data_IF_786614635789
#
_entry.id   IF_786614635789
#
_cell.length_a   1.000
_cell.length_b   1.000
_cell.length_c   1.000
_cell.angle_alpha   90.00
_cell.angle_beta   90.00
_cell.angle_gamma   90.00
#
_symmetry.space_group_name_H-M   'P 1'
#
loop_
_entity.id
_entity.type
_entity.pdbx_description
1 polymer ?
#
# COMPACT_ATOMS: atom_id res chain seq x y z
N UNK A 1 8.77 17.85 -21.82
CA UNK A 1 7.63 18.54 -20.82
C UNK A 1 6.71 18.00 -20.39
N UNK A 2 5.73 17.43 -21.53
CA UNK A 2 4.41 16.55 -20.85
C UNK A 2 4.93 15.31 -20.27
N UNK A 3 5.74 14.42 -21.01
CA UNK A 3 6.11 13.29 -20.30
C UNK A 3 7.00 12.87 -18.80
N UNK A 4 7.13 14.14 -18.78
CA UNK A 4 8.65 14.60 -17.64
C UNK A 4 7.46 14.67 -16.14
N UNK A 5 6.65 15.92 -16.89
CA UNK A 5 5.09 16.45 -15.31
C UNK A 5 4.34 15.01 -15.33
N UNK A 6 4.38 14.14 -16.78
CA UNK A 6 3.39 12.83 -15.83
C UNK A 6 3.98 11.86 -15.35
N UNK A 7 5.21 11.86 -15.22
CA UNK A 7 6.00 10.80 -14.44
C UNK A 7 6.43 11.29 -12.81
N UNK A 8 6.66 12.68 -12.99
CA UNK A 8 6.54 13.67 -11.63
C UNK A 8 5.67 13.22 -11.20
N UNK A 9 4.20 13.61 -11.68
CA UNK A 9 2.80 13.25 -11.10
C UNK A 9 2.58 11.96 -10.39
N UNK A 10 3.39 10.83 -11.17
CA UNK A 10 2.67 9.56 -10.78
C UNK A 10 3.90 9.23 -9.56
N UNK A 11 5.05 9.91 -9.70
CA UNK A 11 6.36 10.04 -8.49
C UNK A 11 5.73 10.70 -7.13
N UNK A 12 4.77 11.39 -7.34
CA UNK A 12 4.11 12.41 -6.21
C UNK A 12 3.10 11.57 -5.69
N UNK A 13 1.94 11.02 -6.43
CA UNK A 13 1.62 10.05 -6.38
C UNK A 13 1.40 8.86 -5.66
N UNK A 14 2.31 8.43 -5.90
CA UNK A 14 3.15 6.85 -4.95
C UNK A 14 3.62 8.02 -3.50
N UNK A 15 4.39 9.00 -3.72
CA UNK A 15 4.81 9.36 -2.23
C UNK A 15 3.57 9.39 -1.14
N UNK A 16 2.30 10.68 -1.94
CA UNK A 16 1.49 11.07 -1.04
C UNK A 16 0.67 9.20 -0.36
N UNK A 17 0.56 8.59 -1.46
CA UNK A 17 0.06 7.01 -1.34
C UNK A 17 0.39 6.84 0.55
N UNK A 18 1.94 6.78 0.06
CA UNK A 18 2.68 6.09 1.28
C UNK A 18 3.10 6.40 2.78
N UNK A 19 2.54 8.08 2.69
CA UNK A 19 2.70 9.18 3.42
C UNK A 19 1.08 9.22 4.46
N UNK A 20 0.24 9.25 3.14
CA UNK A 20 -1.40 8.51 3.53
C UNK A 20 -1.63 7.31 4.72
N UNK A 21 -1.14 6.19 3.61
CA UNK A 21 -1.37 5.18 4.39
C UNK A 21 -0.77 5.26 5.66
N UNK A 22 0.30 5.94 5.82
CA UNK A 22 1.25 5.65 7.23
C UNK A 22 0.68 6.49 8.01
N UNK A 23 0.04 7.39 8.00
CA UNK A 23 -0.83 8.83 8.99
C UNK A 23 -1.80 7.77 9.22
N UNK A 24 -2.72 7.30 8.42
CA UNK A 24 -3.82 6.57 9.16
C UNK A 24 -3.52 4.97 9.73
N UNK A 25 -2.22 4.66 9.01
CA UNK A 25 -1.82 3.67 10.52
C UNK A 25 -1.05 3.88 11.96
N UNK A 26 -0.65 5.14 11.68
CA UNK A 26 -0.28 5.89 13.24
C UNK A 26 -2.05 6.39 14.31
N UNK A 27 -2.47 6.29 13.39
CA UNK A 27 -3.75 7.14 13.93
C UNK A 27 -5.03 6.17 14.30
N UNK A 28 -4.63 4.97 13.55
CA UNK A 28 -5.01 3.71 13.91
C UNK A 28 -4.55 2.92 14.65
N UNK A 29 -3.44 2.99 14.98
CA UNK A 29 -2.76 1.90 16.38
C UNK A 29 -2.83 3.03 17.89
N UNK A 30 -3.38 4.19 17.71
CA UNK A 30 -3.50 5.13 19.05
C UNK A 30 -5.25 4.43 19.15
N UNK A 31 -6.21 4.18 18.24
CA UNK A 31 -7.32 3.49 18.95
C UNK A 31 -7.27 2.15 18.95
N UNK A 32 -6.04 1.23 18.29
CA UNK A 32 -6.05 -0.50 19.28
C UNK A 32 -5.48 0.15 20.88
N UNK A 33 -4.53 1.61 21.12
CA UNK A 33 -4.29 1.65 22.59
C UNK A 33 -5.33 2.29 23.29
N UNK A 34 -6.41 3.08 22.70
CA UNK A 34 -7.42 3.50 23.40
C UNK A 34 -8.56 2.50 23.64
N UNK A 35 -8.63 1.33 23.00
CA UNK A 35 -9.61 0.58 22.96
C UNK A 35 -9.03 -0.46 23.93
N UNK A 36 -8.04 -0.76 24.70
CA UNK A 36 -6.85 -1.79 25.21
C UNK A 36 -7.06 -3.00 24.30
N UNK A 37 -6.57 -2.35 23.01
CA UNK A 37 -6.93 -3.98 22.05
C UNK A 37 -5.15 -4.26 21.88
N UNK A 38 -4.29 -3.79 22.44
CA UNK A 38 -3.09 -4.14 22.63
C UNK A 38 -2.44 -5.43 22.72
N UNK A 39 -3.33 -6.39 23.48
CA UNK A 39 -2.94 -7.48 23.97
C UNK A 39 -2.95 -8.84 22.97
N UNK A 40 -2.53 -7.95 22.06
CA UNK A 40 -2.52 -8.97 20.32
C UNK A 40 -0.74 -10.22 20.26
N UNK A 41 -1.16 -11.28 19.76
CA UNK A 41 0.31 -12.03 19.90
C UNK A 41 1.32 -10.65 19.28
N UNK A 42 2.38 -11.39 19.91
CA UNK A 42 3.72 -10.61 18.97
C UNK A 42 3.98 -10.72 17.93
N UNK A 43 3.71 -11.44 17.12
CA UNK A 43 3.69 -12.15 15.60
C UNK A 43 2.74 -10.81 14.94
N UNK A 44 1.94 -10.48 15.31
CA UNK A 44 0.65 -9.70 15.18
C UNK A 44 1.40 -8.51 14.97
N UNK A 45 1.85 -7.82 16.11
CA UNK A 45 2.80 -6.68 16.35
C UNK A 45 3.94 -6.19 15.61
N UNK A 46 4.80 -7.45 15.53
CA UNK A 46 5.78 -7.41 14.73
C UNK A 46 5.54 -7.15 13.14
N UNK A 47 4.41 -7.77 12.63
CA UNK A 47 4.05 -7.93 11.12
C UNK A 47 3.43 -6.38 10.99
N UNK A 48 2.10 -5.77 11.81
CA UNK A 48 1.73 -4.45 11.75
C UNK A 48 3.02 -3.61 11.46
N UNK A 49 3.96 -3.42 12.30
CA UNK A 49 5.09 -2.33 12.76
C UNK A 49 5.95 -2.72 11.21
N UNK A 50 6.42 -4.12 11.42
CA UNK A 50 7.55 -4.53 9.93
C UNK A 50 6.89 -3.92 8.97
N UNK A 51 5.60 -4.82 8.40
CA UNK A 51 5.03 -4.99 7.10
C UNK A 51 4.17 -4.07 6.65
N UNK A 52 3.22 -3.31 7.63
CA UNK A 52 2.20 -2.99 7.23
C UNK A 52 2.77 -0.94 7.70
N UNK A 53 3.51 -0.74 8.79
CA UNK A 53 3.54 0.61 9.19
C UNK A 53 5.22 0.60 8.46
N UNK A 54 6.01 0.07 8.20
CA UNK A 54 7.71 0.14 7.94
C UNK A 54 7.34 0.03 6.60
N UNK A 55 7.33 -1.13 5.72
CA UNK A 55 7.84 -1.76 4.78
C UNK A 55 7.46 -0.69 3.70
N UNK A 56 6.19 0.15 3.64
CA UNK A 56 6.13 0.94 2.33
C UNK A 56 7.36 1.89 1.46
N UNK A 57 7.96 2.57 3.12
CA UNK A 57 9.09 3.17 3.01
C UNK A 57 10.03 2.51 2.10
N UNK A 58 10.04 1.25 1.71
CA UNK A 58 11.68 0.26 0.39
C UNK A 58 10.99 1.20 -0.77
N UNK A 59 9.41 0.98 -0.61
CA UNK A 59 9.50 1.94 -2.24
C UNK A 59 9.76 3.04 -2.80
N UNK A 60 10.07 4.39 -1.75
CA UNK A 60 10.42 5.30 -1.67
C UNK A 60 12.02 4.97 -2.13
N UNK A 61 12.69 4.74 -1.66
CA UNK A 61 13.97 4.44 -1.86
C UNK A 61 14.13 3.74 -3.16
N UNK A 62 13.22 3.34 -3.83
CA UNK A 62 12.88 2.43 -5.44
C UNK A 62 12.69 3.75 -6.30
N UNK A 63 11.72 4.61 -5.61
CA UNK A 63 11.03 5.63 -6.40
C UNK A 63 12.08 6.45 -7.27
N UNK A 64 13.01 6.88 -6.75
CA UNK A 64 14.41 7.54 -8.26
C UNK A 64 14.99 7.00 -8.91
N UNK A 65 14.83 5.52 -8.45
CA UNK A 65 15.74 4.83 -9.91
C UNK A 65 14.82 4.16 -10.80
N UNK A 66 13.14 3.30 -10.55
CA UNK A 66 12.58 3.00 -11.36
C UNK A 66 11.02 3.12 -10.58
N UNK A 67 10.23 3.94 -11.00
CA UNK A 67 8.67 4.04 -10.85
C UNK A 67 8.12 2.70 -10.72
N UNK A 68 7.92 1.99 -11.63
CA UNK A 68 7.22 0.55 -12.22
C UNK A 68 8.44 -0.14 -11.05
N UNK A 69 9.11 -0.23 -10.70
CA UNK A 69 10.16 -1.17 -9.20
C UNK A 69 9.40 -1.05 -8.35
N UNK A 70 9.14 0.28 -7.90
CA UNK A 70 8.58 1.35 -6.62
C UNK A 70 6.92 0.33 -6.26
N UNK A 71 6.64 1.10 -7.75
CA UNK A 71 4.46 0.54 -7.36
C UNK A 71 4.98 -1.28 -7.51
N UNK A 72 5.26 -1.99 -7.87
CA UNK A 72 5.88 -3.18 -7.58
C UNK A 72 6.20 -3.68 -6.01
N UNK A 73 6.45 -3.05 -5.87
CA UNK A 73 7.32 -3.50 -4.14
C UNK A 73 5.83 -2.54 -3.41
N UNK A 74 5.33 -1.87 -3.58
CA UNK A 74 3.98 -1.08 -3.24
C UNK A 74 3.10 -2.10 -2.76
N UNK A 75 2.70 -2.44 -4.10
CA UNK A 75 1.14 -3.22 -4.54
C UNK A 75 1.64 -4.67 -3.73
N UNK A 76 2.79 -5.59 -3.44
CA UNK A 76 2.79 -6.91 -2.86
C UNK A 76 2.92 -6.35 -1.12
N UNK A 77 3.23 -4.76 -0.65
CA UNK A 77 3.26 -4.52 0.71
C UNK A 77 1.78 -4.26 0.62
N UNK A 78 1.43 -3.61 0.21
CA UNK A 78 -0.22 -3.37 0.30
C UNK A 78 -0.94 -4.65 0.39
N UNK A 79 -0.54 -5.64 -0.80
CA UNK A 79 -1.93 -6.81 -0.45
C UNK A 79 -1.68 -7.93 0.36
N UNK A 80 -0.37 -7.72 1.24
CA UNK A 80 -0.09 -8.42 2.54
C UNK A 80 -0.55 -7.25 3.56
N UNK A 81 -0.28 -6.37 3.49
CA UNK A 81 -1.51 -5.33 4.37
C UNK A 81 -3.25 -5.58 4.75
N UNK A 82 -3.27 -5.88 3.18
CA UNK A 82 -5.22 -5.76 3.29
C UNK A 82 -5.08 -6.89 3.58
N UNK A 83 -4.68 -8.21 3.47
CA UNK A 83 -5.13 -9.45 3.67
C UNK A 83 -4.93 -9.46 5.65
N UNK A 84 -3.78 -8.90 5.86
CA UNK A 84 -3.46 -9.21 7.15
C UNK A 84 -4.81 -8.45 8.12
N UNK A 85 -5.01 -6.87 7.74
CA UNK A 85 -6.48 -6.48 8.13
C UNK A 85 -7.44 -6.64 8.17
N UNK A 86 -7.72 -7.40 6.26
CA UNK A 86 -8.80 -7.80 6.63
C UNK A 86 -9.31 -9.15 7.39
N UNK A 87 -8.54 -10.09 7.34
CA UNK A 87 -8.70 -11.20 8.59
C UNK A 87 -8.46 -10.73 9.81
N UNK A 88 -7.71 -10.00 10.34
CA UNK A 88 -8.20 -9.32 11.76
C UNK A 88 -8.94 -8.54 12.23
N UNK A 89 -9.72 -7.75 11.40
CA UNK A 89 -10.75 -7.02 11.66
C UNK A 89 -12.07 -7.42 11.33
N UNK A 90 -12.18 -8.06 10.64
CA UNK A 90 -13.48 -8.06 9.92
C UNK A 90 -14.04 -9.68 9.70
N UNK A 91 -13.30 -10.47 9.91
CA UNK A 91 -13.21 -11.95 9.62
C UNK A 91 -12.69 -12.94 10.59
N UNK A 92 -12.03 -12.78 11.72
CA UNK A 92 -11.36 -14.22 12.10
C UNK A 92 -12.05 -13.27 13.80
N UNK A 93 -12.34 -13.97 14.63
CA UNK A 93 -12.84 -13.83 16.18
C UNK A 93 -11.70 -13.05 16.75
N UNK A 94 -11.36 -12.41 17.53
CA UNK A 94 -10.25 -11.84 17.87
C UNK A 94 -10.59 -10.69 19.18
N UNK A 95 -9.69 -10.20 20.05
CA UNK A 95 -9.52 -8.61 20.27
C UNK A 95 -10.04 -7.74 19.60
N UNK A 96 -9.28 -7.66 18.20
CA UNK A 96 -9.48 -7.04 17.50
C UNK A 96 -10.40 -6.59 16.06
N UNK A 97 -10.99 -7.53 16.30
CA UNK A 97 -12.33 -7.84 15.30
C UNK A 97 -13.65 -6.41 15.68
N UNK A 98 -13.24 -5.83 14.50
CA UNK A 98 -14.71 -4.74 14.91
C UNK A 98 -16.14 -4.80 15.85
N UNK A 99 -16.59 -5.95 15.59
CA UNK A 99 -17.90 -6.39 16.40
C UNK A 99 -17.33 -6.74 18.10
N UNK A 100 -15.93 -6.93 18.27
CA UNK A 100 -15.61 -7.23 19.61
C UNK A 100 -15.31 -6.04 20.32
N UNK A 101 -14.78 -5.32 19.81
CA UNK A 101 -14.37 -3.65 20.19
C UNK A 101 -15.66 -2.75 20.88
N UNK A 102 -15.62 -2.53 21.91
CA UNK A 102 -17.10 -2.08 22.88
C UNK A 102 -16.39 -1.30 23.70
N UNK A 103 -17.47 0.53 24.17
CA UNK A 103 -16.90 1.73 24.76
C UNK A 103 -16.68 2.55 23.83
N UNK A 104 -16.08 3.53 24.41
CA UNK A 104 -15.97 4.99 23.48
C UNK A 104 -14.56 4.74 22.64
N UNK A 105 -14.44 3.98 22.06
CA UNK A 105 -12.97 3.60 21.46
C UNK A 105 -13.69 2.63 20.49
N UNK A 106 -14.73 2.40 20.23
CA UNK A 106 -15.43 1.65 19.39
C UNK A 106 -15.58 1.96 18.17
N UNK A 107 -16.39 2.95 17.94
CA UNK A 107 -16.80 4.19 16.27
C UNK A 107 -15.30 4.29 16.03
N UNK A 108 -14.18 4.98 16.89
CA UNK A 108 -13.13 5.51 16.11
C UNK A 108 -12.11 4.26 15.65
N UNK A 109 -12.32 3.13 16.18
CA UNK A 109 -11.52 1.92 16.10
C UNK A 109 -11.96 1.29 14.67
N UNK A 110 -13.73 1.17 14.37
CA UNK A 110 -14.18 0.80 13.37
C UNK A 110 -14.02 1.31 12.26
N UNK A 111 -14.08 2.96 12.31
CA UNK A 111 -13.82 4.32 11.03
C UNK A 111 -12.03 4.41 11.04
N UNK A 112 -11.21 4.02 11.77
CA UNK A 112 -9.79 3.77 11.19
C UNK A 112 -9.84 2.46 10.83
N UNK A 113 -10.50 1.37 10.92
CA UNK A 113 -9.86 -0.01 10.62
C UNK A 113 -10.35 -0.20 8.88
N UNK A 114 -11.48 0.45 8.81
CA UNK A 114 -12.14 0.78 7.36
C UNK A 114 -11.70 1.43 6.38
N UNK A 115 -10.98 2.58 7.57
CA UNK A 115 -10.35 3.72 6.71
C UNK A 115 -8.78 3.41 5.78
N UNK A 116 -8.20 2.30 6.22
CA UNK A 116 -6.96 1.41 6.28
C UNK A 116 -7.00 0.65 5.18
N UNK A 117 -8.18 -0.31 4.98
CA UNK A 117 -8.49 -1.22 4.20
C UNK A 117 -8.94 -0.44 2.61
N UNK A 118 -9.66 0.61 2.92
CA UNK A 118 -10.02 1.34 1.69
C UNK A 118 -8.99 2.08 1.40
N UNK A 119 -8.09 2.79 1.86
CA UNK A 119 -6.46 3.16 1.50
C UNK A 119 -5.97 1.62 1.02
N UNK A 120 -5.76 0.72 1.16
CA UNK A 120 -5.03 -0.41 1.09
C UNK A 120 -5.37 -1.07 -0.24
N UNK A 121 -6.78 -0.85 -0.46
CA UNK A 121 -7.42 -1.40 -1.91
C UNK A 121 -7.26 -0.81 -2.77
N UNK A 122 -7.62 0.82 -2.53
CA UNK A 122 -7.61 1.94 -3.77
C UNK A 122 -5.89 1.85 -3.75
N UNK A 123 -4.82 1.64 -3.12
CA UNK A 123 -3.93 1.63 -3.36
C UNK A 123 -2.77 0.77 -4.11
N UNK A 124 -3.60 -0.43 -3.72
CA UNK A 124 -3.50 -1.74 -4.86
C UNK A 124 -3.77 -1.54 -5.99
N UNK A 125 -5.06 -1.13 -6.53
CA UNK A 125 -5.83 -0.89 -7.84
C UNK A 125 -4.80 0.55 -8.53
N UNK A 126 -4.24 1.62 -7.75
CA UNK A 126 -3.37 2.89 -8.11
C UNK A 126 -1.82 2.16 -8.77
N UNK A 127 -1.37 0.91 -7.64
CA UNK A 127 0.12 0.88 -7.96
C UNK A 127 0.00 0.03 -9.50
N UNK A 128 -1.32 -0.53 -9.37
CA UNK A 128 -1.64 -2.04 -10.86
C UNK A 128 -1.76 -0.91 -11.77
N UNK A 129 -2.64 0.40 -11.71
CA UNK A 129 -2.69 0.94 -12.90
C UNK A 129 -1.07 1.61 -13.21
N UNK A 130 -0.65 2.12 -12.40
CA UNK A 130 1.13 2.58 -12.65
C UNK A 130 2.01 1.29 -13.07
N UNK A 131 2.01 0.61 -12.88
CA UNK A 131 2.77 -0.66 -13.21
C UNK A 131 2.22 -0.83 -14.76
N UNK A 132 0.43 -1.21 -15.06
CA UNK A 132 0.24 -1.39 -16.39
C UNK A 132 0.81 0.17 -17.30
N UNK A 133 0.56 1.48 -16.91
CA UNK A 133 1.21 2.31 -18.18
C UNK A 133 2.63 2.52 -18.17
N UNK A 134 3.52 1.77 -17.36
CA UNK A 134 4.71 2.57 -17.11
C UNK A 134 5.88 1.27 -18.14
N UNK A 135 4.50 0.33 -19.08
CA UNK A 135 5.24 -0.89 -19.48
C UNK A 135 5.95 -0.41 -20.91
N UNK A 136 7.17 -0.47 -20.79
CA UNK A 136 8.26 0.23 -21.65
C UNK A 136 8.08 -0.69 -23.17
N UNK A 137 7.67 0.44 -24.05
CA UNK A 137 7.22 0.16 -25.38
C UNK A 137 8.18 -1.09 -26.41
N UNK A 138 8.31 -2.16 -25.57
CA UNK A 138 9.19 -3.38 -26.75
C UNK A 138 8.90 -3.64 -27.87
N UNK A 139 7.84 -3.53 -28.77
CA UNK A 139 6.91 -3.68 -29.57
C UNK A 139 7.38 -2.87 -30.63
N UNK A 140 8.37 -1.70 -30.56
CA UNK A 140 8.93 -0.81 -31.75
C UNK A 140 10.37 -1.86 -32.01
N UNK A 141 11.36 -2.49 -31.71
CA UNK A 141 12.28 -2.87 -31.77
C UNK A 141 12.56 -4.36 -32.66
N UNK A 142 11.42 -4.25 -33.20
CA UNK A 142 10.99 -6.14 -34.09
C UNK A 142 11.02 -5.46 -35.41
N UNK A 143 12.25 -4.31 -35.95
CA UNK A 143 11.33 -4.24 -37.54
C UNK A 143 12.75 -4.68 -38.09
N UNK A 144 12.64 -5.57 -39.07
CA UNK A 144 14.01 -6.39 -39.39
C UNK A 144 14.55 -5.54 -40.65
N UNK A 145 15.52 -4.85 -40.47
CA UNK A 145 16.30 -4.03 -41.34
C UNK A 145 15.97 -4.53 -42.80
N UNK A 146 15.77 -3.40 -43.14
CA UNK A 146 15.68 -3.72 -44.70
C UNK A 146 17.01 -3.80 -45.65
N UNK A 147 17.02 -4.54 -46.33
CA UNK A 147 18.19 -5.42 -46.97
C UNK A 147 19.06 -4.05 -47.46
N UNK A 148 20.68 -4.02 -47.41
CA UNK A 148 21.17 -3.54 -48.36
C UNK A 148 21.70 -4.35 -49.48
N UNK A 149 21.34 -4.18 -50.81
CA UNK A 149 21.69 -4.47 -52.01
C UNK A 149 22.98 -4.17 -52.14
N UNK A 150 23.98 -4.76 -52.38
CA UNK A 150 25.25 -4.59 -53.22
C UNK A 150 25.79 -5.33 -54.43
#
# INVERSE_FOLDING_TARGET
MQQENTQLARKRILQYLIWFHFAINVLHTVTHIGAGVMHIPLFQTVYAVGVIMLAPFIALIWLPRSLRQAAGILVCILIASFIFGFLNHLLLPGADLVSSVTGMWALPFQLSAYLVLLTEIAGIGLCFWIIIVSRPNQLRSSAPGRKKQA
#
